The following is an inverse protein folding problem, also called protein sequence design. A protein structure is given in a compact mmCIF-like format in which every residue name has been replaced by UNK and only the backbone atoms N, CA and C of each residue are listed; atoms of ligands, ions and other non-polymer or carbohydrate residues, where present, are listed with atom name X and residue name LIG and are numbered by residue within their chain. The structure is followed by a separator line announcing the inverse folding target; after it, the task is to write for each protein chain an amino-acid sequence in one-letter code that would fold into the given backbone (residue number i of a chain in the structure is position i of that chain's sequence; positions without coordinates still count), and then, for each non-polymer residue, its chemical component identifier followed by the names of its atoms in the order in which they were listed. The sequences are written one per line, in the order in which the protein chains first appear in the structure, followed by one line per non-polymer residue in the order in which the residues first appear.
data_IF_491540098524
#
_entry.id   IF_491540098524
#
_cell.length_a   1.000
_cell.length_b   1.000
_cell.length_c   1.000
_cell.angle_alpha   90.00
_cell.angle_beta   90.00
_cell.angle_gamma   90.00
#
_symmetry.space_group_name_H-M   'P 1'
#
loop_
_entity.id
_entity.type
_entity.pdbx_description
1 polymer ?
#
# COMPACT_ATOMS: atom_id res chain seq x y z
N UNK A 1 -13.26 -24.77 -8.03
CA UNK A 1 -13.42 -24.82 -6.43
C UNK A 1 -12.53 -24.31 -5.38
N UNK A 2 -11.69 -23.83 -5.41
CA UNK A 2 -11.00 -22.63 -4.31
C UNK A 2 -11.44 -21.52 -4.56
N UNK A 3 -11.05 -21.18 -6.24
CA UNK A 3 -11.63 -19.66 -6.74
C UNK A 3 -13.44 -19.40 -6.29
N UNK A 4 -14.38 -20.77 -6.86
CA UNK A 4 -15.47 -20.58 -6.37
C UNK A 4 -15.85 -20.27 -5.44
N UNK A 5 -15.43 -20.86 -4.08
CA UNK A 5 -15.18 -20.59 -3.00
C UNK A 5 -15.33 -19.31 -2.56
N UNK A 6 -14.11 -18.98 -2.85
CA UNK A 6 -13.38 -17.69 -2.71
C UNK A 6 -14.61 -16.87 -2.82
N UNK A 7 -14.97 -16.66 -3.97
CA UNK A 7 -16.17 -15.40 -4.81
C UNK A 7 -17.35 -15.72 -4.25
N UNK A 8 -17.89 -16.98 -3.65
CA UNK A 8 -19.06 -17.38 -2.93
C UNK A 8 -18.89 -16.78 -0.72
N UNK A 9 -17.90 -16.63 -0.55
CA UNK A 9 -17.51 -16.35 0.68
C UNK A 9 -17.41 -14.15 0.68
N UNK A 10 -16.86 -13.81 -0.38
CA UNK A 10 -16.55 -12.34 -0.86
C UNK A 10 -14.94 -12.39 -0.43
N UNK A 11 -14.63 -13.37 -0.66
CA UNK A 11 -12.82 -13.80 0.26
C UNK A 11 -11.33 -13.48 -0.90
N UNK A 12 -10.57 -13.52 -0.96
CA UNK A 12 -9.44 -13.58 -1.05
C UNK A 12 -9.22 -15.08 -1.30
N UNK A 13 -8.83 -16.20 -2.05
CA UNK A 13 -8.17 -17.60 -2.26
C UNK A 13 -7.22 -17.38 -0.63
N UNK A 14 -5.88 -16.36 -0.90
CA UNK A 14 -4.95 -16.43 -0.01
C UNK A 14 -5.77 -16.66 1.68
N UNK A 15 -6.99 -15.67 1.97
CA UNK A 15 -7.44 -16.31 2.72
C UNK A 15 -7.74 -17.53 3.21
N UNK A 16 -8.44 -18.11 2.07
CA UNK A 16 -8.80 -19.52 2.37
C UNK A 16 -8.00 -20.86 2.49
N UNK A 17 -6.43 -19.97 2.35
CA UNK A 17 -5.21 -20.83 2.37
C UNK A 17 -4.82 -20.33 3.83
N UNK A 18 -5.26 -19.61 4.36
CA UNK A 18 -4.47 -19.67 5.82
C UNK A 18 -3.11 -18.36 5.37
N UNK A 19 -2.82 -18.12 3.67
CA UNK A 19 -2.17 -16.76 3.75
C UNK A 19 -2.26 -15.60 3.53
N UNK A 20 -3.50 -15.02 3.91
CA UNK A 20 -3.78 -13.60 4.06
C UNK A 20 -2.44 -13.01 5.39
N UNK A 21 -1.48 -12.74 4.66
CA UNK A 21 -0.58 -11.84 5.20
C UNK A 21 -1.57 -10.82 5.88
N UNK A 22 -1.99 -11.08 7.23
CA UNK A 22 -2.05 -10.20 8.02
C UNK A 22 -1.21 -9.20 8.15
N UNK A 23 -1.15 -8.22 7.46
CA UNK A 23 -0.48 -6.67 7.72
C UNK A 23 -1.03 -6.20 8.37
N UNK A 24 -0.81 -5.49 9.17
CA UNK A 24 -1.70 -4.58 10.39
C UNK A 24 -1.89 -3.15 9.60
N UNK A 25 -3.11 -3.14 9.97
CA UNK A 25 -4.13 -2.08 9.61
C UNK A 25 -3.54 -0.72 9.43
N UNK A 26 -3.20 0.18 8.87
CA UNK A 26 -2.47 1.23 8.85
C UNK A 26 -3.26 2.33 9.68
N UNK A 27 -3.15 2.91 10.75
CA UNK A 27 -3.80 3.94 11.36
C UNK A 27 -3.56 5.66 10.15
N UNK A 28 -4.84 6.24 10.97
CA UNK A 28 -5.29 7.89 10.63
C UNK A 28 -3.54 8.40 10.20
N UNK A 29 -2.83 8.06 11.41
CA UNK A 29 -1.15 8.66 11.66
C UNK A 29 -0.08 8.03 10.35
N UNK A 30 -0.74 7.09 10.23
CA UNK A 30 0.30 6.37 9.17
C UNK A 30 -0.44 6.69 7.91
N UNK A 31 -1.51 7.16 7.29
CA UNK A 31 -2.80 7.42 6.07
C UNK A 31 -1.68 9.18 5.96
N UNK A 32 -0.95 9.69 7.08
CA UNK A 32 -0.95 10.99 7.27
C UNK A 32 0.75 11.17 6.65
N UNK A 33 1.22 10.22 7.29
CA UNK A 33 2.85 9.83 6.61
C UNK A 33 2.87 9.60 5.40
N UNK A 34 1.92 8.63 5.22
CA UNK A 34 2.15 7.89 3.53
C UNK A 34 1.94 9.06 2.47
N UNK A 35 0.92 9.76 2.74
CA UNK A 35 0.60 11.07 2.06
C UNK A 35 1.68 12.15 1.72
N UNK A 36 2.08 12.42 3.04
CA UNK A 36 3.26 13.39 3.02
C UNK A 36 4.79 12.55 2.49
N UNK A 37 4.86 11.64 1.96
CA UNK A 37 6.15 10.80 1.35
C UNK A 37 5.83 10.82 0.28
N UNK A 38 4.21 10.99 -0.13
CA UNK A 38 3.64 10.91 -1.40
C UNK A 38 4.34 12.04 -2.02
N UNK A 39 3.78 12.97 -1.58
CA UNK A 39 3.87 14.59 -1.64
C UNK A 39 5.82 14.92 -1.64
N UNK A 40 6.63 14.37 -1.13
CA UNK A 40 8.01 14.79 -0.95
C UNK A 40 8.54 14.16 -2.35
N UNK A 41 7.98 12.90 -2.61
CA UNK A 41 8.44 11.75 -4.03
C UNK A 41 8.08 12.64 -4.73
N UNK A 42 6.75 13.55 -5.15
CA UNK A 42 6.28 13.95 -6.32
C UNK A 42 7.11 15.49 -6.33
N UNK A 43 7.38 15.79 -5.38
CA UNK A 43 7.76 17.27 -5.81
C UNK A 43 9.54 17.20 -6.12
N UNK A 44 10.16 16.00 -5.53
CA UNK A 44 11.44 15.28 -6.05
C UNK A 44 11.49 14.66 -7.08
N UNK A 45 10.47 14.46 -7.86
CA UNK A 45 10.33 13.50 -8.98
C UNK A 45 10.33 15.07 -10.00
N UNK A 46 9.15 16.47 -9.95
CA UNK A 46 8.86 17.33 -10.57
C UNK A 46 10.12 18.10 -10.38
N UNK A 47 11.20 18.50 -9.26
CA UNK A 47 12.10 19.25 -9.39
C UNK A 47 13.31 19.13 -10.64
N UNK A 48 13.15 18.40 -11.09
CA UNK A 48 14.34 17.61 -12.12
C UNK A 48 14.48 17.24 -13.64
N UNK A 49 13.26 17.08 -14.35
CA UNK A 49 13.23 16.15 -15.57
C UNK A 49 12.92 14.88 -15.22
N UNK A 50 13.01 14.42 -14.24
CA UNK A 50 12.94 12.69 -13.33
C UNK A 50 11.39 11.74 -14.17
N UNK A 51 10.19 12.72 -14.39
CA UNK A 51 8.81 12.11 -14.96
C UNK A 51 9.36 11.88 -16.37
N UNK A 52 10.68 11.99 -17.14
CA UNK A 52 10.69 11.76 -18.54
C UNK A 52 10.64 10.02 -18.46
N UNK A 53 9.51 9.39 -19.19
CA UNK A 53 9.62 8.11 -19.82
C UNK A 53 9.68 8.13 -21.53
N UNK A 54 10.94 7.51 -21.59
CA UNK A 54 11.62 7.11 -22.56
C UNK A 54 12.30 8.64 -22.99
N UNK A 55 12.50 10.16 -22.50
CA UNK A 55 12.82 11.45 -22.73
C UNK A 55 11.51 12.19 -23.07
N UNK A 56 10.46 11.73 -23.15
CA UNK A 56 9.04 12.54 -23.61
C UNK A 56 8.53 12.91 -22.26
N UNK A 57 7.94 13.89 -21.59
CA UNK A 57 7.29 13.67 -20.35
C UNK A 57 5.77 13.01 -20.46
N UNK A 58 5.87 12.30 -19.33
CA UNK A 58 4.65 11.24 -19.09
C UNK A 58 3.63 12.21 -19.11
N UNK A 59 2.30 11.45 -20.40
CA UNK A 59 1.42 11.72 -20.38
C UNK A 59 0.20 11.89 -18.97
N UNK A 60 -0.76 12.60 -18.91
CA UNK A 60 -1.48 12.29 -17.18
C UNK A 60 -1.75 11.09 -17.25
N UNK A 61 -2.40 10.49 -17.79
CA UNK A 61 -3.03 8.97 -17.17
C UNK A 61 -1.80 8.24 -16.63
N UNK A 62 -0.58 8.31 -17.53
CA UNK A 62 0.84 7.50 -16.97
C UNK A 62 1.06 7.86 -15.52
N UNK A 63 0.96 9.18 -15.37
CA UNK A 63 1.40 10.18 -14.22
C UNK A 63 0.53 9.78 -12.82
N UNK A 64 -0.81 9.41 -13.29
CA UNK A 64 -1.60 8.75 -12.52
C UNK A 64 -1.59 7.53 -11.85
N UNK A 65 -0.96 6.69 -13.18
CA UNK A 65 -0.36 5.46 -13.07
C UNK A 65 0.34 4.94 -11.95
N UNK A 66 1.57 5.92 -12.02
CA UNK A 66 2.90 5.95 -11.71
C UNK A 66 2.58 6.27 -9.89
N UNK A 67 1.90 7.39 -9.83
CA UNK A 67 0.60 7.87 -8.63
C UNK A 67 0.12 7.09 -7.61
N UNK A 68 -0.41 5.90 -8.59
CA UNK A 68 -1.59 5.05 -7.58
C UNK A 68 -0.69 3.39 -7.31
N UNK A 69 1.00 3.19 -7.90
CA UNK A 69 1.65 2.51 -7.52
C UNK A 69 2.08 2.98 -6.63
N UNK A 70 3.08 4.26 -6.98
CA UNK A 70 3.94 4.52 -5.50
C UNK A 70 3.05 4.51 -4.14
N UNK A 71 1.86 4.75 -4.33
CA UNK A 71 0.54 4.70 -3.19
C UNK A 71 0.88 3.59 -2.28
N UNK A 72 0.60 2.40 -3.35
CA UNK A 72 0.61 1.04 -3.41
C UNK A 72 1.73 0.84 -2.38
N UNK A 73 2.78 1.06 -2.90
CA UNK A 73 3.96 0.34 -2.65
C UNK A 73 4.34 1.20 -1.34
N UNK A 74 4.19 2.68 -1.18
CA UNK A 74 4.02 3.11 0.47
C UNK A 74 3.33 2.26 1.29
N UNK A 75 1.87 2.27 1.13
CA UNK A 75 0.92 1.55 2.01
C UNK A 75 2.00 0.33 2.84
N UNK A 76 1.78 -0.75 1.19
CA UNK A 76 2.45 -2.39 1.35
C UNK A 76 4.03 -1.56 2.46
N UNK A 77 4.74 -0.84 2.29
CA UNK A 77 6.06 -1.02 2.89
C UNK A 77 5.97 -0.47 4.17
N UNK A 78 4.61 0.87 4.86
CA UNK A 78 4.28 0.83 5.75
C UNK A 78 3.68 -0.02 6.63
N UNK A 79 3.12 -0.96 6.37
CA UNK A 79 2.72 -2.34 6.80
C UNK A 79 3.83 -3.42 7.57
N UNK A 80 4.55 -3.52 6.19
CA UNK A 80 5.40 -4.48 6.54
C UNK A 80 6.16 -4.04 7.37
N UNK A 81 7.00 -2.51 7.72
CA UNK A 81 7.52 -1.80 8.95
C UNK A 81 6.65 -2.51 9.94
N UNK A 82 5.74 -1.97 10.10
CA UNK A 82 4.70 -2.26 11.09
C UNK A 82 4.87 -3.15 11.78
N UNK A 83 4.46 -4.79 10.84
CA UNK A 83 4.80 -5.81 11.05
C UNK A 83 6.01 -6.45 11.47
N UNK A 84 7.17 -5.50 11.11
CA UNK A 84 8.33 -6.06 11.34
C UNK A 84 9.06 -5.69 12.94
N UNK A 85 8.90 -3.84 13.16
CA UNK A 85 9.36 -3.20 13.65
C UNK A 85 8.45 -3.02 15.13
N UNK A 86 6.73 -3.40 14.85
CA UNK A 86 5.74 -3.16 16.83
C UNK A 86 6.28 -4.42 16.72
N UNK A 87 6.86 -4.08 18.61
CA UNK A 87 6.89 -5.35 19.22
C UNK A 87 5.44 -6.03 19.23
N UNK A 88 5.63 -7.52 19.20
CA UNK A 88 4.51 -7.98 19.54
C UNK A 88 3.37 -8.00 20.26
N UNK A 89 3.76 -7.00 21.71
CA UNK A 89 3.03 -6.51 22.94
C UNK A 89 2.11 -4.98 22.49
N UNK A 90 2.53 -4.60 21.54
CA UNK A 90 2.19 -3.21 21.12
C UNK A 90 0.90 -3.81 19.82
N UNK A 91 0.70 -4.66 19.07
CA UNK A 91 0.33 -4.96 17.73
C UNK A 91 -1.37 -5.51 18.44
N UNK A 92 -2.00 -4.06 17.84
CA UNK A 92 -3.43 -4.24 18.00
C UNK A 92 -4.02 -5.33 16.86
N UNK A 93 -4.42 -6.52 17.81
CA UNK A 93 -5.00 -7.44 17.00
C UNK A 93 -6.42 -6.76 15.83
N UNK A 94 -6.80 -7.18 14.56
CA UNK A 94 -7.57 -6.73 14.29
C UNK A 94 -9.46 -6.43 14.43
N UNK A 95 -9.03 -7.66 15.45
CA UNK A 95 -10.46 -7.76 16.46
C UNK A 95 -10.73 -6.64 17.12
N UNK A 96 -9.92 -6.48 17.90
CA UNK A 96 -10.00 -5.28 19.02
C UNK A 96 -10.35 -3.91 18.74
N UNK A 97 -10.87 -3.46 17.18
CA UNK A 97 -11.18 -2.63 17.04
C UNK A 97 -13.12 -2.70 16.05
N UNK A 98 -13.54 -3.53 16.66
CA UNK A 98 -14.74 -4.31 15.91
C UNK A 98 -15.88 -3.85 17.04
#
# INVERSE_FOLDING_TARGET
MLKDLAKALDVTTDYLLGRSSDLPKLTEKDEKDIAKKMESILEEMDSDTALAFDGEPMDEETRELVRAAIESNLRLTKQIAKKKFTPKKYRKDPDDEA
#
